data_IF_862613103293
#
_entry.id   IF_862613103293
#
_cell.length_a   1.000
_cell.length_b   1.000
_cell.length_c   1.000
_cell.angle_alpha   90.00
_cell.angle_beta   90.00
_cell.angle_gamma   90.00
#
_symmetry.space_group_name_H-M   'P 1'
#
loop_
_entity.id
_entity.type
_entity.pdbx_description
1 polymer ?
#
# COMPACT_ATOMS: atom_id res chain seq x y z
N UNK A 1 22.52 -3.86 13.81
CA UNK A 1 21.94 -5.19 13.77
C UNK A 1 20.26 -5.24 14.41
N UNK A 2 20.15 -4.29 15.55
CA UNK A 2 18.71 -4.74 16.13
C UNK A 2 17.53 -3.85 15.52
N UNK A 3 18.34 -2.31 15.25
CA UNK A 3 17.17 -1.89 14.61
C UNK A 3 16.89 -1.97 12.87
N UNK A 4 17.69 -2.70 12.27
CA UNK A 4 17.53 -3.23 10.80
C UNK A 4 16.30 -4.72 11.31
N UNK A 5 16.38 -5.24 12.30
CA UNK A 5 15.57 -6.47 12.59
C UNK A 5 14.23 -5.84 12.48
N UNK A 6 14.12 -5.19 13.56
CA UNK A 6 12.85 -3.95 14.01
C UNK A 6 12.17 -3.86 11.97
N UNK A 7 12.65 -3.03 11.70
CA UNK A 7 12.75 -2.42 10.32
C UNK A 7 11.88 -3.86 9.30
N UNK A 8 12.36 -4.56 9.22
CA UNK A 8 12.50 -5.81 8.69
C UNK A 8 11.25 -6.77 9.14
N UNK A 9 10.92 -6.67 10.66
CA UNK A 9 10.00 -6.94 11.29
C UNK A 9 8.42 -6.27 10.99
N UNK A 10 8.60 -4.83 10.70
CA UNK A 10 7.49 -3.98 10.34
C UNK A 10 6.70 -4.01 8.82
N UNK A 11 8.03 -4.13 8.25
CA UNK A 11 7.44 -4.83 6.96
C UNK A 11 7.04 -5.80 6.42
N UNK A 12 7.24 -7.02 7.06
CA UNK A 12 6.99 -8.57 6.86
C UNK A 12 5.26 -7.93 7.78
N UNK A 13 5.09 -7.48 8.73
CA UNK A 13 4.10 -7.19 9.83
C UNK A 13 2.95 -6.45 8.58
N UNK A 14 3.44 -5.51 8.09
CA UNK A 14 2.53 -4.71 6.67
C UNK A 14 2.04 -5.45 6.02
N UNK A 15 3.31 -6.36 5.21
CA UNK A 15 2.76 -7.34 4.18
C UNK A 15 1.84 -8.54 4.59
N UNK A 16 2.31 -9.06 5.85
CA UNK A 16 1.17 -10.07 6.11
C UNK A 16 -0.52 -9.34 6.45
N UNK A 17 -0.35 -8.35 7.02
CA UNK A 17 -1.95 -7.72 6.91
C UNK A 17 -2.92 -6.96 5.98
N UNK A 18 -1.64 -6.49 4.61
CA UNK A 18 -2.27 -6.19 3.08
C UNK A 18 -2.29 -7.56 2.54
N UNK A 19 -1.61 -8.86 2.73
CA UNK A 19 -2.18 -10.06 1.88
C UNK A 19 -3.44 -10.43 2.93
N UNK A 20 -3.62 -10.17 3.93
CA UNK A 20 -5.09 -10.81 4.64
C UNK A 20 -5.88 -10.02 4.55
N UNK A 21 -6.00 -8.58 4.07
CA UNK A 21 -6.65 -7.77 3.54
C UNK A 21 -7.33 -8.32 2.08
N UNK A 22 -5.85 -8.89 0.86
CA UNK A 22 -6.29 -8.83 -0.18
C UNK A 22 -6.98 -10.44 -0.13
N UNK A 23 -7.39 -11.16 0.76
CA UNK A 23 -7.63 -12.49 1.00
C UNK A 23 -9.02 -12.31 1.40
N UNK A 24 -9.36 -10.94 1.91
CA UNK A 24 -11.10 -11.02 2.20
C UNK A 24 -11.12 -11.24 3.78
N UNK A 25 -9.87 -10.92 4.50
CA UNK A 25 -10.42 -11.40 5.52
C UNK A 25 -9.92 -10.26 6.92
N UNK A 26 -9.69 -9.39 6.24
CA UNK A 26 -9.46 -8.00 7.25
C UNK A 26 -10.57 -7.37 8.20
N UNK A 27 -10.10 -6.90 9.25
CA UNK A 27 -11.22 -6.79 10.16
C UNK A 27 -12.34 -6.42 9.74
N UNK A 28 -13.47 -7.05 10.13
CA UNK A 28 -15.05 -7.01 9.63
C UNK A 28 -14.75 -5.49 9.97
N UNK A 29 -15.23 -4.46 9.11
CA UNK A 29 -15.68 -3.30 9.10
C UNK A 29 -16.80 -2.74 9.73
N UNK A 30 -17.63 -2.18 10.70
CA UNK A 30 -19.16 -2.07 10.80
C UNK A 30 -20.17 -2.14 10.13
N UNK A 31 -19.21 -1.66 8.91
CA UNK A 31 -20.83 -1.79 7.57
C UNK A 31 -21.11 -3.01 7.14
N UNK A 32 -19.78 -3.83 7.02
CA UNK A 32 -20.02 -5.11 6.69
C UNK A 32 -20.84 -6.44 7.62
N UNK A 33 -20.66 -5.97 8.46
CA UNK A 33 -21.49 -6.60 9.56
C UNK A 33 -22.79 -6.33 9.72
N UNK A 34 -23.46 -5.09 9.56
CA UNK A 34 -24.81 -4.53 9.27
C UNK A 34 -25.29 -5.46 8.00
N UNK A 35 -25.00 -5.36 7.08
CA UNK A 35 -25.18 -6.10 5.77
C UNK A 35 -25.16 -7.59 5.75
N UNK A 36 -24.31 -7.77 6.73
CA UNK A 36 -23.86 -9.56 6.74
C UNK A 36 -25.53 -9.83 7.24
N UNK A 37 -25.63 -9.15 8.52
CA UNK A 37 -26.75 -9.13 9.33
C UNK A 37 -28.21 -9.50 8.59
N UNK A 38 -28.40 -8.35 7.78
CA UNK A 38 -29.33 -8.22 6.69
C UNK A 38 -29.71 -9.53 5.77
N UNK A 39 -28.32 -9.54 5.13
CA UNK A 39 -28.69 -10.97 4.43
C UNK A 39 -28.39 -12.31 5.07
N UNK A 40 -28.16 -12.21 5.99
CA UNK A 40 -28.64 -13.87 6.66
C UNK A 40 -29.81 -13.72 7.07
N UNK A 41 -30.53 -12.73 7.52
CA UNK A 41 -31.90 -12.37 8.07
C UNK A 41 -32.94 -13.03 6.54
N UNK A 42 -32.19 -12.77 5.56
CA UNK A 42 -33.10 -12.84 4.32
C UNK A 42 -32.94 -14.50 4.00
N UNK A 43 -31.98 -15.47 4.34
CA UNK A 43 -31.03 -16.57 4.14
C UNK A 43 -31.60 -17.50 5.18
N UNK A 44 -32.08 -17.27 6.34
CA UNK A 44 -32.17 -17.77 7.03
C UNK A 44 -30.70 -18.28 7.81
N UNK A 45 -29.79 -18.11 7.62
CA UNK A 45 -28.61 -18.26 7.95
C UNK A 45 -28.27 -17.67 8.94
N UNK A 46 -27.10 -18.18 10.46
CA UNK A 46 -26.36 -17.32 11.06
C UNK A 46 -25.62 -16.44 10.22
N UNK A 47 -25.56 -15.14 10.85
CA UNK A 47 -24.74 -14.08 10.14
C UNK A 47 -23.09 -14.58 10.40
N UNK A 48 -22.69 -15.27 11.00
CA UNK A 48 -21.46 -16.12 11.19
C UNK A 48 -20.97 -16.76 9.55
N UNK A 49 -22.24 -17.44 9.12
CA UNK A 49 -22.23 -18.57 7.87
C UNK A 49 -22.50 -17.75 6.58
N UNK A 50 -22.74 -16.81 6.83
CA UNK A 50 -22.97 -15.80 5.46
C UNK A 50 -21.73 -15.43 4.92
N UNK A 51 -21.53 -16.31 3.43
CA UNK A 51 -20.33 -15.85 2.80
C UNK A 51 -20.57 -14.49 2.41
N UNK A 52 -19.54 -13.77 2.59
CA UNK A 52 -19.55 -12.48 2.35
C UNK A 52 -18.41 -12.09 0.77
N UNK A 53 -18.84 -12.36 -0.58
CA UNK A 53 -17.70 -12.23 -1.18
C UNK A 53 -17.86 -10.62 -1.12
N UNK A 54 -16.39 -10.56 -1.29
CA UNK A 54 -16.03 -8.98 -1.85
C UNK A 54 -17.12 -8.72 -3.16
N UNK A 55 -17.36 -7.19 -2.97
CA UNK A 55 -17.94 -6.48 -3.98
C UNK A 55 -16.43 -6.52 -4.91
N UNK A 56 -17.35 -7.58 -6.24
CA UNK A 56 -16.50 -8.36 -7.45
C UNK A 56 -16.22 -9.34 -7.33
N UNK A 57 -16.32 -10.22 -6.60
CA UNK A 57 -16.20 -11.93 -6.67
C UNK A 57 -17.62 -12.42 -7.47
N UNK A 58 -17.62 -12.01 -8.75
CA UNK A 58 -18.73 -13.00 -9.17
C UNK A 58 -17.87 -14.40 -9.69
N UNK A 59 -18.78 -15.57 -10.33
CA UNK A 59 -18.24 -16.60 -10.54
C UNK A 59 -16.88 -17.05 -11.39
N UNK A 60 -16.64 -16.19 -12.17
CA UNK A 60 -15.75 -15.50 -13.49
C UNK A 60 -14.53 -15.03 -13.67
N UNK A 61 -14.75 -14.16 -12.12
CA UNK A 61 -13.69 -13.21 -12.34
C UNK A 61 -12.29 -14.18 -11.72
N UNK A 62 -11.32 -14.60 -12.49
CA UNK A 62 -10.29 -14.80 -11.61
C UNK A 62 -9.08 -14.14 -11.49
N UNK A 63 -9.57 -12.50 -11.93
CA UNK A 63 -8.98 -11.32 -11.91
C UNK A 63 -9.24 -10.45 -11.27
N UNK A 64 -8.68 -9.94 -9.82
CA UNK A 64 -8.96 -9.17 -8.34
C UNK A 64 -9.55 -7.63 -9.81
N UNK A 65 -10.75 -7.53 -9.86
CA UNK A 65 -10.85 -6.32 -10.29
C UNK A 65 -10.93 -4.75 -9.23
N UNK A 66 -10.11 -5.31 -8.24
CA UNK A 66 -9.74 -4.47 -6.80
C UNK A 66 -8.14 -3.96 -6.85
N UNK A 67 -7.62 -2.73 -6.31
CA UNK A 67 -6.70 -2.55 -6.15
C UNK A 67 -5.79 -3.26 -5.33
N UNK A 68 -4.54 -4.27 -5.47
CA UNK A 68 -4.35 -4.95 -4.60
C UNK A 68 -3.85 -4.44 -3.35
N UNK A 69 -4.06 -4.66 -2.24
CA UNK A 69 -3.37 -4.11 -1.06
C UNK A 69 -1.83 -4.08 -0.71
N UNK A 70 -1.44 -5.46 -0.85
CA UNK A 70 0.02 -5.80 -1.44
C UNK A 70 0.69 -5.39 -2.65
N UNK A 71 0.08 -5.07 -3.64
CA UNK A 71 0.74 -4.42 -4.91
C UNK A 71 1.00 -2.77 -4.58
N UNK A 72 -0.13 -2.44 -3.72
CA UNK A 72 0.06 -0.97 -3.28
C UNK A 72 0.91 -0.62 -2.34
N UNK A 73 1.48 -1.61 -1.24
CA UNK A 73 2.07 -1.79 -0.11
C UNK A 73 3.39 -1.79 -0.62
N UNK A 74 3.63 -2.87 -2.27
CA UNK A 74 5.13 -3.11 -2.73
C UNK A 74 5.80 -2.16 -3.42
N UNK A 75 4.80 -1.57 -4.29
CA UNK A 75 5.08 -0.32 -5.24
C UNK A 75 5.40 0.75 -4.23
N UNK A 76 4.36 1.14 -2.95
CA UNK A 76 4.92 2.32 -2.40
C UNK A 76 6.16 1.75 -1.76
N UNK A 77 6.62 0.87 -0.88
CA UNK A 77 8.11 0.31 -0.74
C UNK A 77 9.24 0.58 -1.49
N UNK A 78 8.90 0.00 -2.58
CA UNK A 78 9.71 0.14 -3.93
C UNK A 78 9.86 1.35 -4.24
N UNK A 79 9.22 2.25 -4.67
CA UNK A 79 9.40 3.84 -5.15
C UNK A 79 9.49 4.66 -3.64
N UNK A 80 10.01 3.85 -2.28
CA UNK A 80 10.37 5.08 -1.38
C UNK A 80 11.85 4.58 -1.66
N UNK A 81 12.41 3.41 -1.47
CA UNK A 81 13.42 3.00 -2.11
C UNK A 81 13.95 3.47 -3.18
N UNK A 82 13.41 3.74 -4.30
CA UNK A 82 14.10 4.53 -5.01
C UNK A 82 14.13 5.70 -4.60
N UNK A 83 13.64 6.49 -4.53
CA UNK A 83 13.82 7.86 -4.02
C UNK A 83 14.67 7.93 -2.96
N UNK A 84 15.07 7.25 -2.13
CA UNK A 84 16.20 6.71 -0.89
C UNK A 84 17.38 7.00 -1.93
N UNK A 85 17.59 5.62 -3.18
CA UNK A 85 18.87 6.22 -3.78
C UNK A 85 18.80 7.45 -4.72
N UNK A 86 17.92 7.78 -5.54
CA UNK A 86 18.13 8.88 -6.22
C UNK A 86 18.11 10.38 -5.31
N UNK A 87 17.62 10.34 -4.64
CA UNK A 87 18.22 11.47 -2.96
C UNK A 87 19.71 11.46 -2.91
N UNK A 88 20.08 10.34 -2.94
CA UNK A 88 22.11 10.18 -2.04
C UNK A 88 22.55 10.36 -3.61
N UNK A 89 21.91 9.61 -4.85
CA UNK A 89 23.02 9.30 -5.88
C UNK A 89 23.08 10.72 -6.53
N UNK A 90 22.33 11.17 -6.69
CA UNK A 90 21.58 13.09 -7.37
C UNK A 90 22.45 13.54 -6.71
N UNK A 91 22.74 13.63 -5.14
CA UNK A 91 23.49 14.45 -3.94
C UNK A 91 24.91 14.08 -4.48
N UNK A 92 25.46 13.08 -4.52
CA UNK A 92 26.82 12.73 -4.97
C UNK A 92 27.29 13.15 -6.63
N UNK A 93 26.11 13.44 -7.15
CA UNK A 93 26.78 13.41 -8.49
C UNK A 93 26.67 15.20 -8.94
N UNK A 94 25.60 15.97 -7.75
CA UNK A 94 25.81 17.13 -7.73
C UNK A 94 26.96 17.59 -7.34
N UNK A 95 27.16 17.10 -5.74
CA UNK A 95 28.60 17.33 -5.63
C UNK A 95 30.02 17.40 -6.35
N UNK A 96 29.83 15.73 -7.29
CA UNK A 96 30.91 15.58 -8.04
C UNK A 96 31.10 17.01 -8.96
N UNK A 97 30.09 17.12 -9.45
CA UNK A 97 29.92 18.16 -10.58
C UNK A 97 30.39 20.19 -10.11
N UNK A 98 30.64 20.15 -8.80
CA UNK A 98 30.79 20.93 -8.29
C UNK A 98 30.19 21.98 -7.92
N UNK A 99 28.47 21.42 -8.23
CA UNK A 99 27.18 22.73 -7.60
C UNK A 99 27.04 23.08 -6.37
N UNK A 100 26.80 24.09 -5.96
CA UNK A 100 26.66 24.59 -5.11
C UNK A 100 25.98 23.95 -3.45
N UNK A 101 26.13 23.99 -2.42
CA UNK A 101 25.66 22.71 -1.63
C UNK A 101 23.93 22.95 -1.18
N UNK A 102 23.55 24.20 -1.62
CA UNK A 102 22.41 24.79 -1.82
C UNK A 102 21.44 23.88 -3.45
N UNK A 103 22.14 23.73 -4.25
CA UNK A 103 21.68 22.64 -5.10
C UNK A 103 21.46 21.45 -4.45
N UNK A 104 21.86 20.73 -3.80
CA UNK A 104 21.61 19.74 -2.93
C UNK A 104 20.42 19.67 -2.80
N UNK A 105 19.88 20.37 -1.34
CA UNK A 105 18.87 20.89 -1.06
C UNK A 105 17.46 21.02 -1.71
N UNK A 106 17.63 21.72 -3.14
CA UNK A 106 17.05 21.74 -3.75
C UNK A 106 16.59 20.38 -4.54
N UNK A 107 17.63 19.91 -4.76
CA UNK A 107 17.57 18.38 -5.44
C UNK A 107 16.53 17.49 -4.29
N UNK A 108 16.87 17.51 -3.53
CA UNK A 108 16.40 16.58 -2.47
C UNK A 108 14.39 17.01 -2.29
N UNK A 109 14.50 18.58 -2.06
CA UNK A 109 12.71 18.69 -2.54
C UNK A 109 12.21 18.41 -3.77
N UNK A 110 12.63 18.46 -4.68
CA UNK A 110 12.32 17.83 -5.85
C UNK A 110 11.96 16.17 -6.09
N UNK A 111 12.74 15.73 -5.72
CA UNK A 111 12.90 14.05 -5.50
C UNK A 111 11.73 13.78 -4.42
N UNK A 112 11.70 14.85 -3.07
CA UNK A 112 10.17 14.29 -2.00
C UNK A 112 8.92 14.87 -2.99
N UNK A 113 9.30 15.50 -3.50
CA UNK A 113 7.86 16.37 -4.12
C UNK A 113 7.01 15.23 -5.05
N UNK A 114 8.32 14.97 -6.34
CA UNK A 114 8.00 14.21 -7.37
C UNK A 114 7.39 12.87 -6.91
N UNK A 115 7.52 12.54 -5.95
CA UNK A 115 7.22 11.07 -4.76
C UNK A 115 6.25 11.70 -4.50
N UNK A 116 5.81 12.24 -3.65
CA UNK A 116 4.35 12.44 -3.12
C UNK A 116 3.65 13.05 -4.34
N UNK A 117 3.61 13.85 -5.33
CA UNK A 117 2.70 14.31 -6.66
C UNK A 117 2.23 12.80 -7.62
N UNK A 118 3.17 11.50 -7.65
CA UNK A 118 3.15 10.92 -8.35
C UNK A 118 2.13 9.56 -7.44
N UNK A 119 2.64 9.48 -5.95
CA UNK A 119 1.83 9.03 -5.17
C UNK A 119 -0.04 9.59 -5.26
N UNK A 120 -0.05 10.66 -5.36
CA UNK A 120 -1.47 11.45 -5.02
C UNK A 120 -1.92 10.60 -6.17
N UNK A 121 -1.41 11.21 -7.88
CA UNK A 121 -2.03 11.05 -8.57
C UNK A 121 -2.61 9.61 -8.98
N UNK A 122 -1.62 8.24 -8.40
CA UNK A 122 -2.42 7.00 -8.60
C UNK A 122 -3.16 6.97 -7.32
N UNK A 123 -3.10 7.50 -6.18
CA UNK A 123 -4.65 7.28 -5.43
C UNK A 123 -5.79 7.97 -6.09
N UNK A 124 -5.71 8.77 -6.89
CA UNK A 124 -7.10 9.67 -7.64
C UNK A 124 -7.07 9.39 -8.82
N UNK A 125 -6.76 7.93 -9.31
CA UNK A 125 -7.21 7.20 -10.40
C UNK A 125 -7.49 5.79 -10.01
#
# INVERSE_FOLDING_TARGET
MAIVVMILAVIAWLFVQAALADAGQGPRSRGSLRYQRRKAAKLGLDPADVEVRPRGAGPDSIEPVGRSVVGDLAFGLGFGLLAIVLMFGGAFVLMAMKFPPDAVWVWFGVVILATFVLNKIRRSG
#
